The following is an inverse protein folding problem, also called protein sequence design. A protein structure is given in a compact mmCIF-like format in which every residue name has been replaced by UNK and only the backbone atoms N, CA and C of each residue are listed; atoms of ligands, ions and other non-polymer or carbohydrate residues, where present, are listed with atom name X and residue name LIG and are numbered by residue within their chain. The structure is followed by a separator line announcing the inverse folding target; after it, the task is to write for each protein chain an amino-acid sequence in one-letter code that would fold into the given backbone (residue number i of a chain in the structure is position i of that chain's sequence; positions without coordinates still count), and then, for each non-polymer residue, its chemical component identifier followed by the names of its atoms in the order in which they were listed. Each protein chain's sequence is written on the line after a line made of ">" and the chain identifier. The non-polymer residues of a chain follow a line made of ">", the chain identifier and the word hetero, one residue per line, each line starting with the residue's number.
data_IF_953313687237
#
_entry.id   IF_953313687237
#
_cell.length_a   1.000
_cell.length_b   1.000
_cell.length_c   1.000
_cell.angle_alpha   90.00
_cell.angle_beta   90.00
_cell.angle_gamma   90.00
#
_symmetry.space_group_name_H-M   'P 1'
#
loop_
_entity.id
_entity.type
_entity.pdbx_description
1 polymer ?
#
# COMPACT_ATOMS: atom_id res chain seq x y z
N UNK A 1 -16.71 19.75 16.79
CA UNK A 1 -17.19 18.43 16.31
C UNK A 1 -17.00 17.60 17.27
N UNK A 2 -18.18 16.53 17.29
CA UNK A 2 -18.56 15.41 18.65
C UNK A 2 -17.69 14.62 18.18
N UNK A 3 -17.32 13.72 19.73
CA UNK A 3 -16.21 12.68 19.48
C UNK A 3 -16.83 11.97 18.32
N UNK A 4 -17.95 11.08 17.82
CA UNK A 4 -18.43 10.30 17.08
C UNK A 4 -18.55 10.92 15.64
N UNK A 5 -18.05 12.20 15.79
CA UNK A 5 -18.65 12.83 13.92
C UNK A 5 -17.69 12.96 13.83
N UNK A 6 -15.64 12.99 14.53
CA UNK A 6 -14.67 12.93 14.28
C UNK A 6 -14.10 11.32 13.82
N UNK A 7 -14.84 10.25 14.13
CA UNK A 7 -14.52 8.73 13.94
C UNK A 7 -15.28 8.73 13.05
N UNK A 8 -16.44 8.95 12.26
CA UNK A 8 -17.07 9.01 11.69
C UNK A 8 -16.55 9.41 10.34
N UNK A 9 -16.12 10.79 10.62
CA UNK A 9 -15.22 11.15 9.30
C UNK A 9 -13.87 10.46 8.99
N UNK A 10 -13.51 10.37 9.92
CA UNK A 10 -12.09 9.19 9.75
C UNK A 10 -12.13 8.16 8.75
N UNK A 11 -13.43 7.18 9.19
CA UNK A 11 -13.52 6.25 9.04
C UNK A 11 -14.10 6.47 7.07
N UNK A 12 -15.31 7.74 7.22
CA UNK A 12 -15.41 8.04 5.61
C UNK A 12 -14.21 8.14 4.67
N UNK A 13 -13.09 9.14 5.25
CA UNK A 13 -11.94 9.37 4.92
C UNK A 13 -11.10 7.52 4.10
N UNK A 14 -11.24 6.98 5.16
CA UNK A 14 -10.51 5.95 4.70
C UNK A 14 -11.52 4.86 3.79
N UNK A 15 -12.48 5.05 3.31
CA UNK A 15 -13.51 4.37 2.87
C UNK A 15 -13.23 5.05 1.00
N UNK A 16 -13.15 6.50 1.86
CA UNK A 16 -12.57 7.37 -0.03
C UNK A 16 -11.68 6.77 -0.21
N UNK A 17 -10.30 6.74 0.78
CA UNK A 17 -8.91 6.27 0.28
C UNK A 17 -8.93 5.08 -0.08
N UNK A 18 -10.10 3.96 -0.26
CA UNK A 18 -9.97 3.10 -0.67
C UNK A 18 -10.84 2.74 -1.58
N UNK A 19 -11.88 3.77 -2.19
CA UNK A 19 -12.31 3.73 -3.35
C UNK A 19 -11.89 4.27 -4.50
N UNK A 20 -10.67 5.43 -4.13
CA UNK A 20 -9.39 5.72 -5.00
C UNK A 20 -8.66 5.01 -5.11
N UNK A 21 -7.85 3.76 -4.29
CA UNK A 21 -7.03 3.06 -4.46
C UNK A 21 -7.74 2.00 -5.84
N UNK A 22 -8.99 1.78 -5.55
CA UNK A 22 -9.58 1.13 -6.63
C UNK A 22 -9.66 1.56 -7.89
N UNK A 23 -10.27 2.69 -8.17
CA UNK A 23 -9.84 3.58 -9.61
C UNK A 23 -8.89 3.22 -9.73
N UNK A 24 -7.96 3.24 -9.20
CA UNK A 24 -5.91 3.22 -9.63
C UNK A 24 -5.84 2.53 -10.39
N UNK A 25 -6.33 0.74 -10.33
CA UNK A 25 -6.60 0.07 -10.97
C UNK A 25 -6.87 -0.02 -12.79
N UNK A 26 -7.93 1.03 -12.92
CA UNK A 26 -8.40 1.57 -14.32
C UNK A 26 -7.32 2.42 -14.69
N UNK A 27 -7.32 1.84 -16.30
CA UNK A 27 -6.11 2.57 -16.77
C UNK A 27 -6.58 4.34 -16.77
N UNK A 28 -7.85 4.87 -16.47
CA UNK A 28 -7.95 6.06 -16.71
C UNK A 28 -7.92 6.42 -15.13
N UNK A 29 -7.97 5.89 -14.27
CA UNK A 29 -7.80 6.19 -12.98
C UNK A 29 -6.29 6.16 -12.19
N UNK A 30 -5.25 5.55 -12.78
CA UNK A 30 -3.97 5.15 -12.59
C UNK A 30 -2.95 6.34 -12.69
N UNK A 31 -3.59 7.76 -12.63
CA UNK A 31 -2.37 8.68 -12.34
C UNK A 31 -3.31 9.61 -11.53
N UNK A 32 -4.13 9.53 -11.48
CA UNK A 32 -5.41 10.02 -10.12
C UNK A 32 -5.58 9.13 -8.98
N UNK A 33 -6.35 8.00 -8.64
CA UNK A 33 -6.31 7.43 -7.57
C UNK A 33 -5.25 7.04 -6.98
N UNK A 34 -4.21 6.82 -6.97
CA UNK A 34 -2.96 6.92 -6.14
C UNK A 34 -2.39 8.24 -5.30
N UNK A 35 -2.35 9.13 -5.31
CA UNK A 35 -2.24 10.23 -5.22
C UNK A 35 -4.04 10.79 -4.82
N UNK A 36 -5.09 10.58 -4.95
CA UNK A 36 -6.07 10.71 -4.24
C UNK A 36 -6.37 9.83 -2.91
N UNK A 37 -5.78 8.76 -3.18
CA UNK A 37 -5.91 7.54 -2.60
C UNK A 37 -5.02 7.92 -0.95
N UNK A 38 -3.46 8.67 -1.37
CA UNK A 38 -2.58 9.03 -0.29
C UNK A 38 -3.56 10.28 0.66
N UNK A 39 -3.93 11.24 -0.56
CA UNK A 39 -4.02 12.38 0.21
C UNK A 39 -5.32 12.14 1.43
N UNK A 40 -6.44 11.49 0.64
CA UNK A 40 -7.20 11.13 1.91
C UNK A 40 -6.74 10.01 2.97
N UNK A 41 -6.11 9.43 3.08
CA UNK A 41 -5.18 8.69 3.70
C UNK A 41 -4.48 9.46 4.78
N UNK A 42 -3.75 10.62 4.34
CA UNK A 42 -3.37 11.60 4.84
C UNK A 42 -3.95 12.33 5.83
N UNK A 43 -5.40 12.83 5.13
CA UNK A 43 -6.22 13.50 5.31
C UNK A 43 -6.64 12.77 7.31
N UNK A 44 -7.49 11.55 6.96
CA UNK A 44 -7.71 10.82 7.95
C UNK A 44 -6.81 10.62 9.20
N UNK A 45 -4.97 10.39 8.98
CA UNK A 45 -4.49 10.64 9.76
C UNK A 45 -4.12 11.77 10.55
N UNK A 46 -4.22 13.34 9.81
CA UNK A 46 -3.85 14.03 10.48
C UNK A 46 -5.40 14.47 10.98
N UNK A 47 -6.79 13.92 10.88
CA UNK A 47 -7.60 14.45 11.24
C UNK A 47 -7.78 13.75 12.99
N UNK A 48 -7.43 12.02 12.72
CA UNK A 48 -7.48 11.22 14.12
C UNK A 48 -6.08 12.01 15.08
N UNK A 49 -4.98 12.77 14.33
CA UNK A 49 -4.19 13.20 15.33
C UNK A 49 -4.24 14.48 15.77
N UNK A 50 -5.04 14.97 15.14
CA UNK A 50 -5.49 16.71 15.84
C UNK A 50 -7.14 16.63 16.94
N UNK A 51 -7.84 15.70 16.94
CA UNK A 51 -8.95 15.66 17.24
C UNK A 51 -8.71 14.98 18.97
N UNK A 52 -8.98 15.60 19.83
CA UNK A 52 -8.90 15.68 21.22
C UNK A 52 -9.53 14.12 21.75
N UNK A 53 -10.79 14.59 20.85
CA UNK A 53 -12.01 13.21 21.60
C UNK A 53 -12.27 12.60 20.34
N UNK A 54 -11.75 11.28 20.78
CA UNK A 54 -12.32 9.83 19.63
C UNK A 54 -13.25 9.23 20.67
N UNK A 55 -14.40 8.81 20.07
CA UNK A 55 -14.91 7.79 20.72
C UNK A 55 -15.10 6.24 19.80
N UNK A 56 -14.10 5.70 19.77
CA UNK A 56 -13.62 4.55 19.51
C UNK A 56 -14.46 2.97 19.84
N UNK A 57 -15.47 2.63 19.23
CA UNK A 57 -16.62 1.57 19.87
C UNK A 57 -15.77 0.53 19.12
N UNK A 58 -15.93 -0.75 20.06
CA UNK A 58 -15.48 -2.11 19.24
C UNK A 58 -15.91 -1.77 17.45
N UNK A 59 -17.17 -1.88 17.19
CA UNK A 59 -17.24 -2.15 15.72
C UNK A 59 -16.60 -1.33 14.98
N UNK A 60 -16.26 0.38 15.35
CA UNK A 60 -15.53 1.27 14.58
C UNK A 60 -13.91 0.83 14.74
N UNK A 61 -13.38 0.43 15.63
CA UNK A 61 -12.25 -0.16 15.70
C UNK A 61 -12.21 -1.49 14.85
N UNK A 62 -13.14 -2.75 14.72
CA UNK A 62 -13.16 -3.25 13.35
C UNK A 62 -13.15 -2.80 11.94
N UNK A 63 -14.03 -1.86 11.61
CA UNK A 63 -14.11 -1.44 10.68
C UNK A 63 -12.72 -0.17 10.04
N UNK A 64 -12.03 0.16 11.09
CA UNK A 64 -10.96 0.72 10.82
C UNK A 64 -10.16 -0.37 10.57
N UNK A 65 -9.88 -1.40 11.05
CA UNK A 65 -8.87 -2.60 10.84
C UNK A 65 -9.23 -3.16 9.47
N UNK A 66 -10.44 -2.96 9.30
CA UNK A 66 -10.78 -3.77 7.87
C UNK A 66 -10.31 -3.00 6.90
N UNK A 67 -10.74 -1.75 6.91
CA UNK A 67 -10.56 -0.75 5.99
C UNK A 67 -8.94 -0.67 5.75
N UNK A 68 -8.28 -0.52 6.53
CA UNK A 68 -7.03 -0.41 6.49
C UNK A 68 -6.19 -1.79 5.98
N UNK A 69 -6.27 -2.69 6.31
CA UNK A 69 -5.86 -4.03 5.54
C UNK A 69 -6.30 -4.26 3.98
N UNK A 70 -7.70 -3.81 3.79
CA UNK A 70 -8.09 -3.89 2.39
C UNK A 70 -7.21 -2.58 1.67
N UNK A 71 -7.05 -1.18 2.39
CA UNK A 71 -6.54 -0.22 1.49
C UNK A 71 -5.19 -0.60 1.68
N UNK A 72 -4.09 -1.28 2.31
CA UNK A 72 -3.06 -1.81 2.51
C UNK A 72 -2.62 -2.46 1.16
N UNK A 73 -3.26 -3.49 0.79
CA UNK A 73 -3.62 -4.77 -0.13
C UNK A 73 -4.16 -3.88 -1.64
N UNK A 74 -5.32 -3.21 -1.55
CA UNK A 74 -5.92 -2.91 -2.66
C UNK A 74 -4.87 -1.73 -3.23
N UNK A 75 -4.25 -0.72 -2.32
CA UNK A 75 -3.70 0.72 -2.91
C UNK A 75 -2.14 0.35 -3.69
N UNK A 76 -1.49 -0.55 -2.76
CA UNK A 76 -0.49 -0.85 -3.16
C UNK A 76 0.21 -1.01 -4.42
N UNK A 77 -0.77 -2.16 -5.18
CA UNK A 77 -0.36 -1.78 -6.84
C UNK A 77 -0.75 -0.70 -7.64
N UNK A 78 -1.45 0.23 -7.80
CA UNK A 78 -1.64 1.44 -8.76
C UNK A 78 -0.47 2.26 -7.76
N UNK A 79 0.05 2.19 -6.58
CA UNK A 79 1.12 3.10 -6.33
C UNK A 79 2.35 2.49 -6.77
N UNK A 80 2.39 1.48 -6.74
CA UNK A 80 4.22 1.10 -7.30
C UNK A 80 3.79 1.50 -8.13
N UNK A 81 3.31 1.36 -9.43
CA UNK A 81 2.80 1.87 -10.61
C UNK A 81 2.91 2.99 -10.56
N UNK A 82 2.51 3.92 -10.36
CA UNK A 82 2.24 5.52 -10.31
C UNK A 82 3.20 5.60 -10.26
N UNK A 83 4.63 5.64 -8.85
CA UNK A 83 6.44 5.65 -8.87
C UNK A 83 7.10 5.24 -9.39
N UNK A 84 6.78 4.15 -10.58
CA UNK A 84 7.62 3.49 -11.37
C UNK A 84 7.08 4.22 -12.98
N UNK A 85 5.77 4.92 -13.07
CA UNK A 85 5.45 6.00 -13.99
C UNK A 85 6.05 7.47 -14.05
N UNK A 86 6.99 7.55 -13.12
CA UNK A 86 7.21 8.66 -12.44
C UNK A 86 8.80 8.72 -12.79
N UNK A 87 9.31 7.58 -12.48
CA UNK A 87 11.15 6.72 -12.55
C UNK A 87 11.30 6.60 -14.01
N UNK A 88 10.55 5.76 -14.24
CA UNK A 88 10.42 4.99 -16.45
C UNK A 88 10.58 6.29 -16.68
N UNK A 89 9.59 7.48 -16.69
CA UNK A 89 9.89 8.65 -17.71
C UNK A 89 10.44 8.54 -18.54
N UNK A 90 12.10 8.48 -17.53
CA UNK A 90 13.42 8.43 -18.44
C UNK A 90 13.70 7.61 -19.31
N UNK A 91 13.17 6.50 -19.46
CA UNK A 91 13.67 4.86 -20.31
C UNK A 91 12.23 4.22 -20.77
N UNK A 92 12.22 4.81 -22.03
CA UNK A 92 11.74 3.77 -23.03
C UNK A 92 11.72 2.81 -23.44
N UNK A 93 10.95 1.37 -22.97
CA UNK A 93 11.19 -0.02 -23.74
C UNK A 93 9.84 -0.39 -23.83
N UNK A 94 9.02 -0.49 -24.85
CA UNK A 94 7.84 -1.23 -24.74
C UNK A 94 8.32 -3.06 -24.93
N UNK A 95 7.23 -3.71 -24.09
CA UNK A 95 7.55 -5.31 -23.88
C UNK A 95 5.60 -5.63 -24.13
N UNK A 96 5.96 -6.79 -25.09
CA UNK A 96 4.90 -7.68 -25.48
C UNK A 96 3.49 -8.44 -24.72
N UNK A 97 2.59 -7.54 -25.01
CA UNK A 97 1.49 -7.56 -24.14
C UNK A 97 0.78 -8.59 -23.70
N UNK A 98 0.79 -10.34 -24.01
CA UNK A 98 0.35 -11.48 -24.01
C UNK A 98 1.17 -11.84 -22.76
N UNK A 99 1.86 -12.26 -22.63
CA UNK A 99 3.09 -12.87 -21.97
C UNK A 99 3.12 -11.69 -20.63
N UNK A 100 3.08 -11.24 -20.59
CA UNK A 100 3.17 -9.59 -19.79
C UNK A 100 1.95 -10.74 -18.39
N UNK A 101 0.86 -10.66 -19.44
CA UNK A 101 -0.34 -10.29 -18.72
C UNK A 101 -0.98 -11.71 -16.96
N UNK A 102 0.09 -12.77 -17.93
CA UNK A 102 0.07 -14.23 -17.02
C UNK A 102 0.83 -13.70 -15.62
N UNK A 103 1.97 -13.30 -15.78
CA UNK A 103 3.23 -13.31 -15.18
C UNK A 103 2.59 -11.85 -14.34
N UNK A 104 2.30 -10.97 -14.37
CA UNK A 104 1.51 -9.57 -13.82
C UNK A 104 0.38 -10.68 -12.72
N UNK A 105 -0.16 -11.04 -13.37
CA UNK A 105 -1.31 -11.72 -12.38
C UNK A 105 -0.36 -12.35 -11.07
N UNK A 106 0.38 -13.13 -11.40
CA UNK A 106 0.94 -13.74 -10.29
C UNK A 106 1.99 -12.93 -9.08
N UNK A 107 2.74 -11.75 -9.84
CA UNK A 107 3.25 -10.69 -9.20
C UNK A 107 2.21 -9.93 -8.25
N UNK A 108 1.17 -10.00 -8.53
CA UNK A 108 0.10 -8.97 -8.10
C UNK A 108 -0.62 -9.72 -7.10
N UNK A 109 -0.52 -11.23 -6.99
CA UNK A 109 -1.14 -11.79 -5.69
C UNK A 109 -0.03 -11.76 -4.88
N UNK A 110 1.19 -12.14 -5.13
CA UNK A 110 2.08 -12.49 -3.91
C UNK A 110 2.51 -10.79 -3.03
N UNK A 111 2.20 -9.64 -4.37
CA UNK A 111 2.07 -8.83 -3.71
C UNK A 111 1.40 -8.38 -2.53
N UNK A 112 0.24 -8.58 -2.40
CA UNK A 112 -0.88 -8.38 -1.95
C UNK A 112 -0.91 -9.64 -0.39
N UNK A 113 -0.15 -10.70 -0.65
CA UNK A 113 0.02 -11.38 0.75
C UNK A 113 1.19 -10.80 1.33
N UNK A 114 2.41 -10.32 0.46
CA UNK A 114 2.66 -9.53 1.11
C UNK A 114 2.32 -8.35 1.85
N UNK A 115 2.03 -7.67 1.40
CA UNK A 115 1.20 -6.21 1.79
C UNK A 115 0.14 -6.54 3.13
N UNK A 116 -0.33 -7.60 3.46
CA UNK A 116 -1.49 -8.14 3.75
C UNK A 116 -0.44 -8.64 5.77
N UNK A 117 0.36 -9.57 4.82
CA UNK A 117 1.42 -9.36 6.33
C UNK A 117 2.01 -8.57 6.70
N UNK A 118 2.77 -7.57 6.13
CA UNK A 118 3.09 -6.21 6.75
C UNK A 118 2.28 -5.26 7.96
N UNK A 119 1.27 -5.67 6.79
CA UNK A 119 -0.08 -4.74 7.82
C UNK A 119 -0.29 -5.59 9.25
N UNK A 120 -0.43 -6.87 8.74
CA UNK A 120 -0.87 -7.64 9.77
C UNK A 120 0.04 -7.98 11.53
N UNK A 121 1.17 -8.28 10.43
CA UNK A 121 2.46 -7.87 11.46
C UNK A 121 2.39 -6.52 12.23
N UNK A 122 2.42 -5.58 12.04
CA UNK A 122 2.37 -4.32 12.51
C UNK A 122 1.13 -3.89 13.18
N UNK A 123 -0.49 -4.54 12.57
CA UNK A 123 -1.32 -4.16 13.37
C UNK A 123 -1.25 -5.29 14.30
N UNK A 124 -0.79 -6.03 15.10
CA UNK A 124 -0.55 -7.33 15.88
C UNK A 124 0.73 -6.76 16.96
N UNK A 125 1.26 -5.35 16.54
CA UNK A 125 2.55 -5.23 17.73
C UNK A 125 3.88 -5.96 17.48
N UNK A 126 3.79 -6.86 16.16
CA UNK A 126 4.95 -7.55 15.96
C UNK A 126 5.80 -7.04 14.81
N UNK A 127 6.38 -6.15 14.88
CA UNK A 127 6.79 -5.10 13.55
C UNK A 127 8.22 -6.08 13.05
N UNK A 128 9.33 -7.53 14.04
CA UNK A 128 10.24 -8.12 13.47
C UNK A 128 9.32 -9.08 12.32
N UNK A 129 8.06 -9.07 11.94
CA UNK A 129 7.23 -9.62 11.24
C UNK A 129 7.50 -8.58 9.56
N UNK A 130 7.71 -7.31 9.49
CA UNK A 130 8.13 -7.15 8.43
C UNK A 130 9.68 -7.62 7.53
N UNK A 131 10.48 -7.80 8.74
CA UNK A 131 11.96 -7.84 8.52
C UNK A 131 11.65 -9.60 8.30
N UNK A 132 11.01 -9.79 8.47
CA UNK A 132 10.70 -11.89 7.85
C UNK A 132 9.74 -11.59 6.12
N UNK A 133 9.35 -10.64 6.14
CA UNK A 133 8.44 -10.77 4.84
C UNK A 133 9.76 -9.95 3.62
N UNK A 134 10.45 -9.01 4.13
CA UNK A 134 10.98 -8.88 3.33
C UNK A 134 12.68 -9.15 2.88
N UNK A 135 12.91 -9.89 4.23
CA UNK A 135 13.62 -11.39 4.00
C UNK A 135 13.18 -12.46 2.77
N UNK A 136 12.15 -13.05 2.81
CA UNK A 136 11.16 -13.97 2.32
C UNK A 136 11.43 -13.70 0.27
N UNK A 137 10.53 -12.32 0.51
CA UNK A 137 10.89 -11.55 -0.48
C UNK A 137 12.09 -11.74 -1.21
N UNK A 138 12.88 -10.96 -1.20
CA UNK A 138 14.90 -11.08 -1.44
C UNK A 138 14.85 -12.25 -2.20
N UNK A 139 14.73 -13.46 -1.12
CA UNK A 139 15.47 -14.40 -1.23
C UNK A 139 14.89 -15.29 -2.26
N UNK A 140 13.44 -15.16 -2.61
CA UNK A 140 12.88 -15.65 -3.66
C UNK A 140 12.72 -14.75 -5.34
N UNK A 141 13.71 -13.64 -5.40
CA UNK A 141 13.98 -13.12 -6.48
C UNK A 141 15.95 -12.92 -6.71
N UNK A 142 16.53 -13.40 -5.58
CA UNK A 142 18.01 -13.48 -5.79
C UNK A 142 18.40 -14.07 -7.21
N UNK A 143 18.10 -15.13 -7.62
CA UNK A 143 18.32 -15.95 -8.66
C UNK A 143 18.13 -15.29 -9.81
N UNK A 144 17.27 -14.38 -10.16
CA UNK A 144 16.33 -13.14 -11.36
C UNK A 144 17.30 -12.25 -11.48
N UNK A 145 17.32 -11.21 -10.26
CA UNK A 145 18.08 -10.53 -10.23
C UNK A 145 19.63 -10.60 -9.86
N UNK A 146 20.34 -11.98 -10.17
CA UNK A 146 22.02 -12.06 -10.60
C UNK A 146 22.28 -12.34 -11.81
N UNK A 147 20.98 -13.04 -12.33
CA UNK A 147 21.10 -13.26 -14.12
C UNK A 147 20.65 -11.79 -14.57
N UNK A 148 20.73 -10.93 -14.03
CA UNK A 148 20.57 -9.38 -15.07
C UNK A 148 22.07 -9.07 -15.50
N UNK A 149 22.13 -8.98 -16.88
CA UNK A 149 23.28 -8.41 -17.76
C UNK A 149 23.63 -7.21 -17.44
N UNK A 150 24.02 -6.75 -16.79
CA UNK A 150 24.99 -5.76 -16.03
C UNK A 150 24.81 -4.86 -15.98
N UNK A 151 23.47 -3.76 -16.15
CA UNK A 151 23.20 -2.06 -15.57
C UNK A 151 22.65 -2.48 -14.52
N UNK A 152 22.30 -3.24 -13.29
CA UNK A 152 21.67 -2.89 -11.99
C UNK A 152 20.35 -2.72 -12.33
N UNK A 153 19.46 -2.76 -13.47
CA UNK A 153 18.21 -1.55 -13.56
C UNK A 153 17.08 -2.27 -12.70
N UNK A 154 17.29 -3.89 -13.26
CA UNK A 154 16.12 -4.91 -12.29
C UNK A 154 16.31 -4.53 -10.88
N UNK A 155 17.37 -5.00 -10.48
CA UNK A 155 17.69 -4.66 -8.94
C UNK A 155 17.10 -3.55 -8.81
N UNK A 156 17.30 -2.19 -8.85
CA UNK A 156 16.94 -0.82 -8.59
C UNK A 156 15.57 -1.10 -8.63
N UNK A 157 14.76 -1.42 -9.48
CA UNK A 157 13.22 -1.26 -9.87
C UNK A 157 12.96 -2.23 -8.80
N UNK A 158 13.31 -3.16 -8.62
CA UNK A 158 12.83 -4.44 -7.37
C UNK A 158 13.08 -3.64 -5.92
N UNK A 159 14.00 -3.08 -5.61
CA UNK A 159 14.01 -2.03 -4.39
C UNK A 159 13.07 -1.16 -4.77
N UNK A 160 13.00 -0.35 -5.31
CA UNK A 160 12.36 1.02 -5.00
C UNK A 160 10.81 -0.17 -4.98
N UNK A 161 10.13 -1.04 -5.83
CA UNK A 161 9.10 -1.19 -5.62
C UNK A 161 8.48 -1.77 -4.27
N UNK A 162 9.30 -2.41 -4.25
CA UNK A 162 9.38 -3.27 -2.69
C UNK A 162 9.49 -2.60 -1.09
N UNK A 163 9.76 -0.97 -1.63
CA UNK A 163 10.00 -0.27 -0.53
C UNK A 163 8.99 0.92 -0.56
N UNK A 164 8.53 0.66 -1.64
CA UNK A 164 6.94 1.63 -1.40
C UNK A 164 6.20 0.68 -1.57
N UNK A 165 5.97 -0.51 -1.74
CA UNK A 165 4.73 -1.26 -1.54
C UNK A 165 5.10 -1.46 0.43
N UNK A 166 6.14 -1.58 1.03
CA UNK A 166 5.91 -1.69 2.47
C UNK A 166 5.79 -0.45 3.46
N UNK A 167 6.27 0.80 2.83
CA UNK A 167 5.83 1.89 3.04
C UNK A 167 4.43 2.50 3.57
N UNK A 168 3.46 1.63 2.14
CA UNK A 168 1.95 1.98 1.79
C UNK A 168 1.54 1.11 3.03
N UNK A 169 1.86 -0.30 3.13
CA UNK A 169 1.03 -1.37 4.01
C UNK A 169 1.49 -0.68 5.47
N UNK A 170 2.89 -0.28 5.70
CA UNK A 170 2.92 0.43 6.87
C UNK A 170 2.14 1.87 7.44
N UNK A 171 2.23 2.51 6.43
CA UNK A 171 1.23 3.82 6.85
C UNK A 171 0.04 3.67 6.70
N UNK A 172 -0.72 2.36 6.06
CA UNK A 172 -2.15 1.53 6.55
C UNK A 172 -2.20 1.55 7.95
N UNK A 173 -0.95 0.40 8.37
CA UNK A 173 -1.17 0.07 9.69
C UNK A 173 -0.96 0.91 10.94
N UNK A 174 0.11 2.39 10.69
CA UNK A 174 0.25 3.36 11.26
C UNK A 174 -0.78 4.07 11.32
N UNK A 175 -2.14 4.17 10.51
CA UNK A 175 -3.36 4.77 10.59
C UNK A 175 -4.10 4.00 12.09
N UNK A 176 -4.01 2.90 11.45
CA UNK A 176 -4.54 1.94 12.99
C UNK A 176 -4.48 1.88 14.37
N UNK A 177 -2.55 2.20 14.25
CA UNK A 177 -1.88 2.39 15.54
C UNK A 177 -2.09 3.87 15.97
N UNK A 178 -2.48 4.83 15.56
CA UNK A 178 -2.63 5.87 15.71
C UNK A 178 -3.59 6.49 16.40
N UNK A 179 -4.81 5.94 16.30
CA UNK A 179 -6.37 5.52 16.91
C UNK A 179 -6.12 5.04 18.15
N UNK A 180 -5.28 3.72 18.21
CA UNK A 180 -4.93 2.99 19.27
C UNK A 180 -4.50 3.69 20.73
N UNK A 181 -3.35 4.81 20.56
CA UNK A 181 -2.74 5.82 21.22
C UNK A 181 -3.36 6.69 21.81
#
# INVERSE_FOLDING_TARGET
>A
MNADTATQLVLVLLGAALAFSVIGWVPHGRAIGPPLALSALAAAAVLAGVSAELSWSRWATTILVALGGLLAVAGGGPLTTRIFAIVDRTDQGRQTLDQAGQVLRGGAWIGGLERLAVFASLAAGSPEGVAVVVALKSVGRFPDLRADDGNGAATERFIIGTLASVLWAAACAGMVLLVRL
#
